data_IF_548280644553
#
_entry.id   IF_548280644553
#
_cell.length_a   1.000
_cell.length_b   1.000
_cell.length_c   1.000
_cell.angle_alpha   90.00
_cell.angle_beta   90.00
_cell.angle_gamma   90.00
#
_symmetry.space_group_name_H-M   'P 1'
#
loop_
_entity.id
_entity.type
_entity.pdbx_description
1 polymer ?
#
# COMPACT_ATOMS: atom_id res chain seq x y z
N UNK A 1 -42.30 -15.82 -18.02
CA UNK A 1 -40.48 -15.64 -17.23
C UNK A 1 -40.23 -15.23 -18.86
N UNK A 2 -39.58 -13.94 -18.55
CA UNK A 2 -38.92 -13.65 -20.70
C UNK A 2 -38.26 -13.29 -20.96
N UNK A 3 -37.83 -13.56 -22.26
CA UNK A 3 -36.53 -14.22 -22.74
C UNK A 3 -35.39 -12.81 -22.96
N UNK A 4 -35.31 -12.79 -22.16
CA UNK A 4 -34.23 -11.18 -21.71
C UNK A 4 -32.81 -11.66 -21.34
N UNK A 5 -32.19 -12.98 -20.79
CA UNK A 5 -31.43 -13.30 -20.47
C UNK A 5 -30.35 -14.16 -21.56
N UNK A 6 -30.50 -13.74 -22.64
CA UNK A 6 -29.42 -14.45 -23.22
C UNK A 6 -29.16 -13.45 -24.38
N UNK A 7 -28.10 -13.24 -24.66
CA UNK A 7 -27.39 -11.92 -25.06
C UNK A 7 -27.39 -10.90 -24.52
N UNK A 8 -26.03 -10.61 -23.81
CA UNK A 8 -24.56 -9.82 -24.44
C UNK A 8 -23.41 -10.21 -23.57
N UNK A 9 -23.07 -11.69 -24.00
CA UNK A 9 -21.34 -11.38 -23.75
C UNK A 9 -20.46 -10.29 -24.65
N UNK A 10 -20.03 -9.22 -23.85
CA UNK A 10 -19.31 -8.61 -23.98
C UNK A 10 -18.31 -8.18 -23.27
N UNK A 11 -17.03 -8.88 -24.30
CA UNK A 11 -15.69 -9.23 -23.18
C UNK A 11 -15.44 -7.21 -23.31
N UNK A 12 -15.14 -6.87 -21.93
CA UNK A 12 -14.18 -5.69 -21.18
C UNK A 12 -12.59 -6.82 -21.38
N UNK A 13 -12.25 -6.85 -22.53
CA UNK A 13 -10.71 -6.76 -22.84
C UNK A 13 -9.63 -5.45 -22.78
N UNK A 14 -9.79 -4.77 -21.78
CA UNK A 14 -9.28 -3.33 -21.19
C UNK A 14 -7.72 -4.30 -21.10
N UNK A 15 -7.10 -3.72 -22.35
CA UNK A 15 -5.35 -3.66 -22.11
C UNK A 15 -5.45 -2.19 -21.51
N UNK A 16 -4.59 -2.56 -20.11
CA UNK A 16 -3.58 -1.38 -19.75
C UNK A 16 -2.04 -1.97 -20.08
N UNK A 17 -2.00 -0.63 -21.10
CA UNK A 17 -0.30 -0.95 -21.75
C UNK A 17 0.55 -1.03 -20.46
N UNK A 18 1.79 -1.57 -20.82
CA UNK A 18 2.60 -1.34 -20.20
C UNK A 18 3.31 0.07 -19.19
N UNK A 19 3.00 0.11 -18.21
CA UNK A 19 3.67 0.82 -17.46
C UNK A 19 5.54 0.12 -17.87
N UNK A 20 5.89 0.94 -18.13
CA UNK A 20 7.29 0.42 -18.04
C UNK A 20 7.98 1.12 -16.58
N UNK A 21 8.36 -0.39 -16.05
CA UNK A 21 9.43 -0.40 -15.19
C UNK A 21 10.22 0.54 -15.03
N UNK A 22 9.59 2.03 -14.22
CA UNK A 22 10.87 2.68 -14.06
C UNK A 22 11.23 1.90 -12.75
N UNK A 23 13.14 1.43 -13.33
CA UNK A 23 14.14 0.77 -12.77
C UNK A 23 13.86 1.94 -11.51
N UNK A 24 13.73 1.06 -10.43
CA UNK A 24 14.06 1.50 -8.80
C UNK A 24 15.28 1.82 -9.09
N UNK A 25 15.18 2.79 -9.21
CA UNK A 25 16.46 3.36 -8.57
C UNK A 25 16.81 2.82 -7.09
N UNK A 26 17.70 1.58 -7.23
CA UNK A 26 18.79 1.44 -6.27
C UNK A 26 19.94 2.58 -5.67
N UNK A 27 19.26 3.88 -5.51
CA UNK A 27 20.34 4.58 -4.90
C UNK A 27 20.61 3.93 -4.06
N UNK A 28 22.04 3.21 -4.30
CA UNK A 28 22.68 2.92 -2.97
C UNK A 28 23.66 4.31 -2.63
N UNK A 29 22.45 5.75 -2.33
CA UNK A 29 22.90 6.91 -1.90
C UNK A 29 23.13 6.70 -0.57
N UNK A 30 24.46 7.04 -0.49
CA UNK A 30 25.12 7.28 1.20
C UNK A 30 25.26 6.36 2.25
N UNK A 31 26.23 5.82 2.52
CA UNK A 31 26.60 5.26 3.50
C UNK A 31 25.85 6.37 5.17
N UNK A 32 24.80 6.63 5.05
CA UNK A 32 23.35 6.91 5.77
C UNK A 32 22.85 6.30 6.39
N UNK A 33 22.96 5.75 8.03
CA UNK A 33 22.42 4.95 8.53
C UNK A 33 20.55 5.13 8.22
N UNK A 34 20.35 3.53 7.69
CA UNK A 34 19.17 3.73 6.89
C UNK A 34 18.00 2.89 8.19
N UNK A 35 16.78 3.14 8.10
CA UNK A 35 15.98 3.20 9.14
C UNK A 35 15.05 2.52 8.25
N UNK A 36 14.27 0.89 9.43
CA UNK A 36 13.13 0.22 8.73
C UNK A 36 11.67 0.90 8.82
N UNK A 37 11.20 1.07 7.59
CA UNK A 37 9.98 1.77 7.86
C UNK A 37 9.05 1.03 7.21
N UNK A 38 8.28 1.07 8.00
CA UNK A 38 6.86 0.09 7.80
C UNK A 38 5.70 0.94 7.04
N UNK A 39 4.89 0.84 6.83
CA UNK A 39 3.76 1.10 5.74
C UNK A 39 3.93 2.19 4.30
N UNK A 40 4.99 2.13 3.92
CA UNK A 40 5.36 2.97 3.10
C UNK A 40 6.09 2.14 1.78
N UNK A 41 6.03 1.03 1.60
CA UNK A 41 6.61 0.06 0.86
C UNK A 41 5.19 0.33 -0.21
N UNK A 42 5.31 0.03 -1.48
CA UNK A 42 4.62 0.33 -2.87
C UNK A 42 4.45 -1.22 -2.68
N UNK A 43 3.43 -1.60 -3.51
CA UNK A 43 3.14 -3.16 -3.96
C UNK A 43 4.86 -3.45 -4.97
N UNK A 44 5.17 -4.69 -4.45
CA UNK A 44 6.12 -5.25 -4.95
C UNK A 44 7.72 -4.74 -5.19
N UNK A 45 7.50 -3.75 -3.26
CA UNK A 45 9.02 -3.04 -3.23
C UNK A 45 9.00 -3.01 -2.11
N UNK A 46 8.95 -3.88 -1.36
CA UNK A 46 9.20 -4.12 0.36
C UNK A 46 10.62 -4.76 0.10
N UNK A 47 10.94 -4.92 1.35
CA UNK A 47 12.38 -5.93 1.72
C UNK A 47 12.20 -7.23 2.08
N UNK A 48 13.02 -8.30 2.45
CA UNK A 48 12.79 -9.57 3.15
C UNK A 48 12.16 -9.40 4.26
N UNK A 49 11.68 -10.49 5.09
CA UNK A 49 11.32 -10.61 6.35
C UNK A 49 10.11 -9.50 6.65
N UNK A 50 9.38 -9.53 6.00
CA UNK A 50 8.12 -9.22 6.68
C UNK A 50 7.12 -10.09 7.13
N UNK A 51 6.23 -9.66 8.10
CA UNK A 51 5.61 -10.57 8.81
C UNK A 51 4.53 -11.20 7.62
N UNK A 52 4.10 -11.15 6.94
CA UNK A 52 3.36 -12.01 5.46
C UNK A 52 4.08 -13.12 4.74
N UNK A 53 5.14 -12.69 4.45
CA UNK A 53 6.05 -12.99 3.24
C UNK A 53 7.76 -13.06 3.33
N UNK A 54 8.67 -13.84 3.38
CA UNK A 54 10.30 -13.56 3.25
C UNK A 54 10.70 -13.03 2.42
N UNK A 55 10.62 -13.12 1.38
CA UNK A 55 11.37 -12.44 -0.05
C UNK A 55 10.94 -10.79 -0.26
N UNK A 56 11.84 -10.14 -0.75
CA UNK A 56 11.40 -8.77 -1.06
C UNK A 56 10.44 -8.89 -2.47
N UNK A 57 10.08 -7.57 -2.66
CA UNK A 57 9.36 -7.91 -4.16
C UNK A 57 8.03 -8.71 -3.80
N UNK A 58 7.39 -8.85 -2.84
CA UNK A 58 5.95 -9.68 -2.73
C UNK A 58 5.09 -8.95 -2.32
N UNK A 59 5.02 -7.70 -1.71
CA UNK A 59 3.99 -6.65 -1.24
C UNK A 59 3.14 -6.54 -2.29
N UNK A 60 1.78 -7.00 -1.93
CA UNK A 60 0.34 -7.00 -2.73
C UNK A 60 0.01 -6.22 -2.67
N UNK A 61 -0.09 -4.75 -2.00
CA UNK A 61 -0.60 -3.75 -2.07
C UNK A 61 -0.14 -2.65 -1.52
N UNK A 62 -0.30 -1.47 -2.38
CA UNK A 62 0.62 -0.27 -1.33
C UNK A 62 0.39 -0.18 -0.05
N UNK A 63 1.51 0.35 0.71
CA UNK A 63 1.36 1.14 2.01
C UNK A 63 0.80 -0.01 3.20
N UNK A 64 0.97 -1.22 2.94
CA UNK A 64 0.63 -2.07 3.95
C UNK A 64 1.28 -1.94 4.99
N UNK A 65 0.42 -2.10 6.17
CA UNK A 65 1.14 -1.61 7.49
C UNK A 65 2.62 -3.19 7.94
N UNK A 66 2.32 -4.02 7.61
CA UNK A 66 2.64 -5.16 7.51
C UNK A 66 4.11 -5.58 6.50
N UNK A 67 4.47 -4.43 5.68
CA UNK A 67 5.65 -4.26 4.96
C UNK A 67 6.47 -2.83 5.15
N UNK A 68 7.87 -3.62 4.83
CA UNK A 68 8.32 -2.76 5.23
C UNK A 68 9.29 -2.36 4.01
N UNK A 69 9.87 -1.04 4.03
CA UNK A 69 11.23 -0.69 3.37
C UNK A 69 12.71 -0.13 4.08
N UNK A 70 13.67 -0.30 3.74
CA UNK A 70 14.64 0.67 3.99
C UNK A 70 14.57 1.86 3.82
N UNK A 71 14.94 2.67 4.40
CA UNK A 71 14.55 4.48 3.94
C UNK A 71 16.47 5.00 4.67
N UNK A 72 16.16 6.22 4.27
CA UNK A 72 17.19 7.05 5.21
C UNK A 72 16.57 7.69 6.47
N UNK A 73 17.41 7.16 7.34
CA UNK A 73 17.19 7.72 8.89
C UNK A 73 16.73 9.44 8.85
N UNK A 74 15.52 9.15 9.88
CA UNK A 74 14.60 10.32 9.59
C UNK A 74 14.27 10.79 8.67
N UNK A 75 13.44 9.52 7.70
CA UNK A 75 12.55 10.16 6.42
C UNK A 75 11.52 9.68 6.85
N UNK A 76 10.98 8.18 7.58
CA UNK A 76 10.12 7.28 7.51
C UNK A 76 8.69 8.19 7.85
N UNK A 77 8.78 8.67 9.41
CA UNK A 77 7.65 9.35 9.83
C UNK A 77 7.47 10.36 8.51
N UNK A 78 8.28 11.08 8.15
CA UNK A 78 7.67 11.78 6.82
C UNK A 78 6.99 11.56 5.68
N UNK A 79 7.31 10.46 5.11
CA UNK A 79 6.79 9.65 4.27
C UNK A 79 5.51 9.00 4.53
N UNK A 80 4.98 9.31 6.11
CA UNK A 80 3.94 8.68 6.76
C UNK A 80 3.62 7.13 7.24
N UNK A 81 4.95 6.96 7.46
CA UNK A 81 5.14 5.63 7.95
C UNK A 81 5.28 5.07 9.50
N UNK A 82 5.64 4.16 9.68
CA UNK A 82 6.46 4.08 11.53
C UNK A 82 8.01 3.19 11.38
N UNK A 83 8.42 3.44 12.32
CA UNK A 83 9.95 2.69 12.56
C UNK A 83 9.07 1.16 13.40
N UNK A 84 8.37 1.16 14.34
CA UNK A 84 7.34 -0.17 14.60
C UNK A 84 6.33 -0.54 13.80
N UNK A 85 6.18 -1.88 13.61
CA UNK A 85 5.04 -2.39 12.37
C UNK A 85 3.31 -2.34 13.89
N UNK A 86 3.46 -1.91 14.85
CA UNK A 86 2.16 -2.18 15.94
C UNK A 86 1.73 -0.29 15.62
N UNK A 87 3.10 0.20 16.02
CA UNK A 87 2.07 1.76 15.76
C UNK A 87 1.83 1.80 14.19
N UNK A 88 2.48 1.44 13.40
CA UNK A 88 1.74 1.58 11.58
C UNK A 88 0.34 0.90 11.74
N UNK A 89 0.13 -0.17 12.30
CA UNK A 89 -1.04 -0.54 12.54
C UNK A 89 -1.88 0.11 13.12
N UNK A 90 -1.74 0.41 14.21
CA UNK A 90 -2.26 1.41 15.22
C UNK A 90 -2.87 2.66 14.18
N UNK A 91 -2.07 2.98 13.29
CA UNK A 91 -2.33 4.47 12.42
C UNK A 91 -3.44 4.09 11.76
N UNK A 92 -3.33 3.02 10.98
CA UNK A 92 -4.29 2.80 9.95
C UNK A 92 -5.49 2.84 10.49
N UNK A 93 -5.56 1.67 11.72
CA UNK A 93 -7.13 1.25 12.42
C UNK A 93 -7.71 2.85 12.54
N UNK A 94 -6.47 3.73 13.27
CA UNK A 94 -7.38 5.05 13.65
C UNK A 94 -7.49 5.84 12.45
N UNK A 95 -7.07 5.86 11.61
CA UNK A 95 -7.27 6.91 10.07
C UNK A 95 -8.92 5.65 9.49
N UNK A 96 -8.85 4.50 9.59
CA UNK A 96 -10.41 3.85 9.16
C UNK A 96 -11.42 4.24 10.03
N UNK A 97 -11.16 3.92 11.38
CA UNK A 97 -12.18 4.63 12.06
C UNK A 97 -12.95 5.84 12.25
N UNK A 98 -11.65 6.84 11.93
CA UNK A 98 -12.29 8.55 11.27
C UNK A 98 -12.95 8.94 10.47
N UNK A 99 -12.23 8.08 9.39
CA UNK A 99 -12.84 8.20 8.19
C UNK A 99 -14.40 7.47 8.25
N UNK A 100 -14.71 6.52 8.88
CA UNK A 100 -15.74 5.93 9.15
C UNK A 100 -16.46 6.94 10.22
N UNK A 101 -16.31 7.45 10.79
CA UNK A 101 -17.27 8.39 12.10
C UNK A 101 -17.58 9.51 10.93
N UNK A 102 -16.54 9.80 10.22
CA UNK A 102 -16.64 11.07 9.10
C UNK A 102 -17.92 11.05 8.32
N UNK A 103 -18.24 9.73 7.46
CA UNK A 103 -18.76 9.07 6.94
C UNK A 103 -20.15 9.36 7.42
N UNK A 104 -20.36 8.46 8.61
CA UNK A 104 -21.37 8.50 9.33
C UNK A 104 -22.29 10.09 9.70
N UNK A 105 -21.17 10.55 10.29
CA UNK A 105 -21.95 12.19 10.35
C UNK A 105 -21.77 12.91 8.99
N UNK A 106 -21.84 12.82 8.07
CA UNK A 106 -22.31 12.66 6.75
C UNK A 106 -23.25 12.57 6.30
N UNK A 107 -24.03 11.30 6.51
CA UNK A 107 -25.10 10.56 6.20
C UNK A 107 -26.32 11.30 7.77
N UNK A 108 -25.95 11.65 8.36
CA UNK A 108 -26.85 11.85 9.50
C UNK A 108 -27.10 13.17 9.67
N UNK A 109 -26.55 14.28 8.54
CA UNK A 109 -26.48 16.02 8.92
C UNK A 109 -27.53 15.62 7.03
N UNK A 110 -27.89 14.84 6.60
CA UNK A 110 -28.58 15.13 5.08
C UNK A 110 -29.94 14.06 5.44
#
# INVERSE_FOLDING_TARGET
MNKRQALVAAALASVCAANASAHGQMDMQAKGEQEKCYGVAKAGQNDCGTATHGCAGQAAVDNDPAEWRNVAKGSCEKAGGKLDARQQQQQQQDKQARQTRQTQQAKQGK
#
